data_IF_661947807082
#
_entry.id   IF_661947807082
#
_cell.length_a   1.000
_cell.length_b   1.000
_cell.length_c   1.000
_cell.angle_alpha   90.00
_cell.angle_beta   90.00
_cell.angle_gamma   90.00
#
_symmetry.space_group_name_H-M   'P 1'
#
loop_
_entity.id
_entity.type
_entity.pdbx_description
1 polymer ?
#
# COMPACT_ATOMS: atom_id res chain seq x y z
N UNK A 1 -25.46 38.65 -78.52
CA UNK A 1 -24.38 37.96 -77.79
C UNK A 1 -23.52 38.64 -76.77
N UNK A 2 -23.30 37.83 -75.88
CA UNK A 2 -22.37 37.80 -74.69
C UNK A 2 -22.54 39.13 -73.85
N UNK A 3 -22.99 38.79 -72.63
CA UNK A 3 -22.93 38.88 -71.10
C UNK A 3 -21.74 39.71 -70.77
N UNK A 4 -21.54 41.07 -70.14
CA UNK A 4 -20.96 41.09 -68.86
C UNK A 4 -21.21 40.73 -67.55
N UNK A 5 -20.65 40.24 -66.81
CA UNK A 5 -20.31 40.48 -65.36
C UNK A 5 -21.25 39.88 -64.48
N UNK A 6 -21.20 38.44 -63.25
CA UNK A 6 -21.86 37.99 -62.28
C UNK A 6 -21.43 39.08 -61.09
N UNK A 7 -21.75 39.63 -60.37
CA UNK A 7 -21.21 39.81 -58.90
C UNK A 7 -21.73 39.37 -57.62
N UNK A 8 -20.78 38.70 -57.36
CA UNK A 8 -21.16 37.60 -56.33
C UNK A 8 -20.62 38.49 -54.94
N UNK A 9 -21.29 38.37 -53.84
CA UNK A 9 -21.06 38.79 -52.90
C UNK A 9 -20.16 38.09 -51.75
N UNK A 10 -19.37 37.71 -51.50
CA UNK A 10 -19.16 36.99 -50.35
C UNK A 10 -19.84 36.93 -49.09
N UNK A 11 -20.75 35.84 -48.93
CA UNK A 11 -21.30 35.86 -47.22
C UNK A 11 -20.18 34.76 -46.35
N UNK A 12 -19.35 35.41 -45.65
CA UNK A 12 -18.28 35.36 -44.74
C UNK A 12 -19.03 34.77 -43.36
N UNK A 13 -19.14 33.23 -43.60
CA UNK A 13 -19.72 32.08 -42.39
C UNK A 13 -18.13 32.27 -41.48
N UNK A 14 -19.10 32.90 -40.09
CA UNK A 14 -18.07 32.97 -39.14
C UNK A 14 -18.12 31.50 -38.64
N UNK A 15 -17.01 31.60 -38.21
CA UNK A 15 -15.93 30.19 -37.61
C UNK A 15 -16.50 30.00 -36.35
N UNK A 16 -17.63 29.15 -35.56
CA UNK A 16 -17.85 28.68 -34.47
C UNK A 16 -17.42 26.83 -34.37
N UNK A 17 -15.94 27.31 -34.25
CA UNK A 17 -15.17 26.21 -33.14
C UNK A 17 -15.64 26.02 -32.15
N UNK A 18 -16.89 25.36 -31.88
CA UNK A 18 -16.84 24.77 -30.38
C UNK A 18 -16.01 23.97 -29.83
N UNK A 19 -14.72 23.95 -29.54
CA UNK A 19 -13.80 23.68 -28.87
C UNK A 19 -14.51 22.18 -28.05
N UNK A 20 -14.77 20.62 -28.76
CA UNK A 20 -15.29 19.77 -28.28
C UNK A 20 -13.76 18.85 -28.19
N UNK A 21 -13.08 19.92 -27.08
CA UNK A 21 -12.21 18.93 -26.71
C UNK A 21 -12.13 18.32 -25.33
N UNK A 22 -13.48 17.30 -25.71
CA UNK A 22 -13.73 16.60 -24.49
C UNK A 22 -13.95 14.79 -24.81
N UNK A 23 -13.73 14.51 -26.24
CA UNK A 23 -14.01 13.02 -26.80
C UNK A 23 -12.84 12.11 -26.85
N UNK A 24 -11.83 12.62 -26.60
CA UNK A 24 -10.16 12.12 -27.11
C UNK A 24 -9.71 11.14 -25.69
N UNK A 25 -10.07 11.69 -24.18
CA UNK A 25 -9.70 10.49 -23.09
C UNK A 25 -10.61 9.61 -23.03
N UNK A 26 -11.78 9.33 -23.55
CA UNK A 26 -12.29 7.88 -23.20
C UNK A 26 -11.03 5.97 -23.46
N UNK A 27 -10.55 6.67 -24.22
CA UNK A 27 -9.80 4.78 -24.73
C UNK A 27 -8.87 5.16 -23.90
N UNK A 28 -8.17 5.89 -23.25
CA UNK A 28 -6.80 5.58 -22.08
C UNK A 28 -7.46 5.71 -20.50
N UNK A 29 -7.92 4.27 -19.99
CA UNK A 29 -8.45 4.83 -18.71
C UNK A 29 -7.46 6.04 -17.52
N UNK A 30 -8.80 5.93 -17.09
CA UNK A 30 -7.67 7.42 -15.82
C UNK A 30 -7.29 6.89 -14.67
N UNK A 31 -5.90 7.05 -14.13
CA UNK A 31 -5.62 6.45 -13.03
C UNK A 31 -6.83 7.05 -11.73
N UNK A 32 -6.57 5.81 -11.03
CA UNK A 32 -6.97 6.34 -9.31
C UNK A 32 -6.98 7.32 -8.73
N UNK A 33 -6.07 8.05 -8.53
CA UNK A 33 -5.80 8.97 -7.63
C UNK A 33 -5.72 10.46 -8.36
N UNK A 34 -5.71 10.46 -9.64
CA UNK A 34 -6.10 11.21 -11.02
C UNK A 34 -8.07 11.52 -10.78
N UNK A 35 -8.55 10.51 -10.65
CA UNK A 35 -9.64 10.67 -10.51
C UNK A 35 -10.38 10.77 -9.13
N UNK A 36 -9.95 10.62 -8.07
CA UNK A 36 -10.43 10.81 -6.63
C UNK A 36 -10.06 12.19 -6.48
N UNK A 37 -8.59 13.35 -7.23
CA UNK A 37 -8.65 14.44 -7.04
C UNK A 37 -9.75 15.21 -8.37
N UNK A 38 -9.97 14.61 -9.17
CA UNK A 38 -10.95 15.03 -10.15
C UNK A 38 -12.44 15.49 -9.53
N UNK A 39 -12.87 15.07 -8.87
CA UNK A 39 -14.05 14.23 -8.15
C UNK A 39 -14.97 13.05 -8.76
N UNK A 40 -14.42 12.41 -9.68
CA UNK A 40 -14.75 11.42 -10.99
C UNK A 40 -15.11 10.25 -9.63
N UNK A 41 -15.15 10.17 -8.46
CA UNK A 41 -14.72 8.76 -8.71
C UNK A 41 -14.40 8.99 -6.29
N UNK A 42 -15.47 8.71 -5.87
CA UNK A 42 -15.49 8.44 -4.50
C UNK A 42 -15.11 7.40 -3.86
N UNK A 43 -13.77 7.46 -2.78
CA UNK A 43 -13.21 6.17 -2.66
C UNK A 43 -13.63 5.99 -0.99
N UNK A 44 -13.73 5.06 -0.60
CA UNK A 44 -14.27 4.80 1.31
C UNK A 44 -13.40 3.29 1.10
N UNK A 45 -12.46 3.38 2.46
CA UNK A 45 -11.30 2.31 2.65
C UNK A 45 -11.48 2.46 4.06
N UNK A 46 -11.82 0.80 4.16
CA UNK A 46 -12.38 0.48 5.69
C UNK A 46 -11.83 -1.00 6.03
N UNK A 47 -10.26 -0.51 7.17
CA UNK A 47 -9.92 -1.17 7.11
C UNK A 47 -10.40 -2.30 8.52
N UNK A 48 -10.31 -3.59 7.93
CA UNK A 48 -10.91 -4.80 8.70
C UNK A 48 -10.21 -5.03 9.90
N UNK A 49 -8.64 -5.50 9.68
CA UNK A 49 -7.53 -5.41 10.72
C UNK A 49 -6.20 -5.18 9.63
N UNK A 50 -5.45 -5.59 10.44
CA UNK A 50 -3.81 -5.37 9.92
C UNK A 50 -3.57 -5.93 8.58
N UNK A 51 -4.36 -6.97 7.76
CA UNK A 51 -3.65 -7.50 6.70
C UNK A 51 -4.94 -7.54 6.00
N UNK A 52 -6.18 -6.78 6.22
CA UNK A 52 -7.32 -6.91 5.11
C UNK A 52 -8.06 -5.68 5.31
N UNK A 53 -8.58 -4.81 4.22
CA UNK A 53 -9.13 -4.34 3.88
C UNK A 53 -10.73 -4.32 2.72
N UNK A 54 -11.23 -3.42 2.83
CA UNK A 54 -12.52 -3.35 1.83
C UNK A 54 -12.27 -1.95 1.13
N UNK A 55 -12.04 -1.57 -0.01
CA UNK A 55 -12.13 -0.34 -0.54
C UNK A 55 -13.28 -0.19 -1.66
N UNK A 56 -14.29 0.42 -1.26
CA UNK A 56 -15.64 1.20 -1.99
C UNK A 56 -15.11 1.81 -2.94
N UNK A 57 -15.55 1.70 -4.35
CA UNK A 57 -15.46 2.88 -5.66
C UNK A 57 -16.59 3.07 -6.03
N UNK A 58 -16.97 4.52 -5.81
CA UNK A 58 -18.79 4.87 -6.46
C UNK A 58 -18.04 5.91 -7.64
N UNK A 59 -18.59 5.65 -9.11
CA UNK A 59 -18.27 6.33 -10.10
C UNK A 59 -19.18 7.59 -9.67
N UNK A 60 -18.88 8.66 -9.65
CA UNK A 60 -19.75 10.30 -9.73
C UNK A 60 -19.79 10.82 -11.34
N UNK A 61 -19.96 9.70 -12.15
CA UNK A 61 -20.25 10.53 -13.03
C UNK A 61 -21.39 9.42 -13.72
N UNK A 62 -22.03 10.40 -14.61
CA UNK A 62 -23.32 10.23 -15.51
C UNK A 62 -22.99 9.13 -16.76
N UNK A 63 -21.24 8.85 -17.07
CA UNK A 63 -21.07 8.05 -18.02
C UNK A 63 -20.11 7.04 -17.29
N UNK A 64 -19.95 5.50 -17.86
CA UNK A 64 -19.08 4.66 -17.62
C UNK A 64 -17.97 4.99 -17.35
N UNK A 65 -17.15 5.05 -16.27
CA UNK A 65 -15.71 5.08 -16.22
C UNK A 65 -14.45 3.66 -16.16
N UNK A 66 -13.69 4.07 -16.97
CA UNK A 66 -12.38 3.27 -16.95
C UNK A 66 -11.52 3.16 -15.99
N UNK A 67 -11.42 2.79 -14.72
CA UNK A 67 -9.94 3.48 -13.91
C UNK A 67 -8.99 2.17 -13.49
N UNK A 68 -8.07 2.80 -13.90
CA UNK A 68 -6.93 2.02 -13.85
C UNK A 68 -6.40 1.95 -12.26
N UNK A 69 -5.95 1.11 -11.44
CA UNK A 69 -6.12 0.72 -9.93
C UNK A 69 -4.13 0.70 -10.01
N UNK A 70 -3.82 1.29 -9.14
CA UNK A 70 -2.22 1.42 -8.46
C UNK A 70 -2.33 -0.09 -8.15
N UNK A 71 -0.43 -0.55 -8.64
CA UNK A 71 -0.38 -1.96 -7.84
C UNK A 71 -0.12 -1.62 -6.25
N UNK A 72 0.16 -0.99 -5.94
CA UNK A 72 0.38 -0.67 -4.14
C UNK A 72 -0.25 0.60 -4.03
N UNK A 73 -1.05 0.90 -2.98
CA UNK A 73 -1.30 1.99 -2.17
C UNK A 73 -1.22 1.91 -0.34
N UNK A 74 -0.89 3.47 0.08
CA UNK A 74 -0.99 3.46 1.20
C UNK A 74 -2.32 3.99 1.65
N UNK A 75 -2.77 3.58 2.87
CA UNK A 75 -4.07 4.71 3.45
C UNK A 75 -3.63 5.06 5.01
N UNK A 76 -4.07 6.52 5.33
CA UNK A 76 -3.67 7.19 6.56
C UNK A 76 -5.06 7.11 7.21
N UNK A 77 -4.85 7.34 8.40
CA UNK A 77 -6.45 7.38 9.36
C UNK A 77 -6.49 9.10 9.11
N UNK A 78 -7.60 9.51 8.91
CA UNK A 78 -8.06 11.03 9.12
C UNK A 78 -7.69 11.19 10.00
N UNK A 79 -6.97 12.46 10.34
CA UNK A 79 -6.57 13.13 11.63
C UNK A 79 -8.24 13.88 12.27
N UNK A 80 -8.92 13.82 11.85
CA UNK A 80 -10.57 14.80 12.26
C UNK A 80 -11.51 14.38 12.76
N UNK A 81 -11.17 13.09 13.43
CA UNK A 81 -12.34 12.30 14.28
C UNK A 81 -12.34 11.95 14.98
N UNK A 82 -11.32 11.60 16.03
CA UNK A 82 -10.69 11.40 17.37
C UNK A 82 -9.75 11.60 18.09
N UNK A 83 -9.84 12.95 19.02
CA UNK A 83 -9.01 12.86 19.96
C UNK A 83 -8.26 14.30 20.28
N UNK A 84 -8.74 15.68 19.69
CA UNK A 84 -8.33 16.77 20.68
C UNK A 84 -9.09 17.03 21.92
N UNK A 85 -8.41 15.64 22.89
CA UNK A 85 -8.55 16.30 23.76
C UNK A 85 -7.45 16.71 24.69
N UNK A 86 -7.34 18.05 25.11
CA UNK A 86 -6.15 18.90 25.45
C UNK A 86 -5.95 18.26 26.85
N UNK A 87 -6.59 17.75 27.50
CA UNK A 87 -6.22 17.17 29.12
C UNK A 87 -5.60 15.75 29.02
N UNK A 88 -4.90 15.14 27.98
CA UNK A 88 -4.32 13.87 27.80
C UNK A 88 -2.71 13.80 27.25
N UNK A 89 -1.85 14.81 27.93
CA UNK A 89 -0.58 14.33 27.61
C UNK A 89 0.49 15.27 27.72
N UNK A 90 0.67 15.81 28.97
CA UNK A 90 1.89 16.24 29.83
C UNK A 90 3.39 15.64 30.38
N UNK A 91 3.57 14.53 29.34
CA UNK A 91 4.49 13.70 29.26
C UNK A 91 5.22 14.06 28.13
N UNK A 92 6.61 14.87 27.54
CA UNK A 92 6.79 15.18 26.37
C UNK A 92 7.63 14.22 25.87
N UNK A 93 7.20 13.52 24.60
CA UNK A 93 7.58 12.91 23.62
C UNK A 93 7.61 13.48 21.98
N UNK A 94 8.65 14.26 21.20
CA UNK A 94 8.07 14.64 20.11
C UNK A 94 8.14 13.83 19.20
N UNK A 95 6.85 13.30 18.54
CA UNK A 95 7.04 12.26 17.81
C UNK A 95 5.00 12.80 17.29
N UNK A 96 5.53 13.56 16.68
CA UNK A 96 4.03 14.15 16.34
C UNK A 96 3.31 13.52 15.12
N UNK A 97 2.71 12.04 15.70
CA UNK A 97 2.15 11.30 14.39
C UNK A 97 0.78 11.07 14.73
N UNK A 98 0.04 10.50 14.41
CA UNK A 98 -1.21 10.07 14.69
C UNK A 98 -1.22 8.98 15.48
N UNK A 99 -1.90 8.57 16.42
CA UNK A 99 -2.01 7.65 17.62
C UNK A 99 -2.74 6.33 16.50
N UNK A 100 -3.61 6.55 15.31
CA UNK A 100 -4.13 5.75 14.73
C UNK A 100 -3.27 5.04 13.61
N UNK A 101 -2.96 3.99 13.35
CA UNK A 101 -2.12 2.97 12.22
C UNK A 101 -2.59 3.65 11.10
N UNK A 102 -1.26 3.61 10.43
CA UNK A 102 -1.36 3.83 8.73
C UNK A 102 -0.87 2.36 8.20
N UNK A 103 -1.87 2.04 6.95
CA UNK A 103 -1.45 0.48 6.33
C UNK A 103 -1.12 0.72 5.07
N UNK A 104 -0.14 -0.49 4.45
CA UNK A 104 0.26 -0.36 2.82
C UNK A 104 -0.30 -1.65 2.32
N UNK A 105 -0.24 -2.12 1.18
CA UNK A 105 -0.52 -3.09 0.30
C UNK A 105 -0.98 -2.40 -1.32
N UNK A 106 -2.05 -3.77 -1.18
CA UNK A 106 -3.01 -2.85 -2.26
C UNK A 106 -4.38 -3.86 -2.75
N UNK A 107 -4.72 -3.69 -3.61
CA UNK A 107 -6.11 -4.89 -4.09
C UNK A 107 -5.51 -6.05 -4.80
N UNK A 108 -6.62 -6.49 -4.34
CA UNK A 108 -6.54 -8.12 -4.91
C UNK A 108 -6.95 -8.40 -6.68
N UNK A 109 -6.28 -7.71 -7.45
CA UNK A 109 -6.70 -7.57 -8.37
C UNK A 109 -6.23 -9.02 -9.64
N UNK A 110 -5.08 -9.85 -8.89
CA UNK A 110 -4.70 -10.81 -9.60
C UNK A 110 -4.40 -12.13 -9.62
N UNK A 111 -4.89 -12.85 -8.57
CA UNK A 111 -5.13 -13.89 -8.38
C UNK A 111 -6.48 -14.67 -8.05
N UNK A 112 -6.75 -15.54 -9.12
CA UNK A 112 -8.29 -15.79 -9.23
C UNK A 112 -8.77 -17.14 -8.24
N UNK A 113 -9.22 -16.13 -6.84
CA UNK A 113 -9.44 -16.98 -5.80
C UNK A 113 -10.50 -16.18 -4.94
N UNK A 114 -10.91 -15.50 -5.49
CA UNK A 114 -12.40 -14.50 -5.07
C UNK A 114 -13.62 -15.35 -4.31
N UNK A 115 -13.22 -15.81 -3.02
CA UNK A 115 -13.66 -16.04 -2.30
C UNK A 115 -15.26 -15.70 -2.06
N UNK A 116 -15.81 -15.15 -2.66
CA UNK A 116 -17.07 -14.38 -2.93
C UNK A 116 -18.34 -15.14 -3.33
N UNK A 117 -19.07 -15.39 -2.62
CA UNK A 117 -20.47 -16.17 -2.80
C UNK A 117 -21.48 -15.17 -3.62
N UNK A 118 -21.23 -14.94 -4.45
CA UNK A 118 -22.04 -13.66 -5.37
C UNK A 118 -21.95 -13.98 -6.76
N UNK A 119 -22.72 -14.75 -7.47
CA UNK A 119 -23.26 -14.82 -8.82
C UNK A 119 -23.39 -13.29 -9.38
N UNK A 120 -22.27 -13.20 -10.40
CA UNK A 120 -22.63 -11.70 -11.32
C UNK A 120 -21.97 -11.17 -12.01
N UNK A 121 -22.07 -10.72 -13.18
CA UNK A 121 -21.31 -9.65 -13.81
C UNK A 121 -20.02 -9.33 -14.00
N UNK A 122 -19.53 -9.49 -14.97
CA UNK A 122 -18.42 -8.75 -16.01
C UNK A 122 -17.10 -9.22 -16.39
N UNK A 123 -16.89 -9.31 -17.58
CA UNK A 123 -15.27 -9.85 -18.57
C UNK A 123 -14.48 -9.69 -17.71
N UNK A 124 -13.88 -11.00 -16.93
CA UNK A 124 -12.76 -11.18 -16.34
C UNK A 124 -11.59 -11.11 -17.02
N UNK A 125 -11.79 -10.82 -18.18
CA UNK A 125 -10.55 -10.24 -19.24
C UNK A 125 -9.90 -8.56 -18.74
N UNK A 126 -10.64 -7.42 -18.03
CA UNK A 126 -10.02 -6.55 -17.94
C UNK A 126 -9.70 -6.47 -16.67
N UNK A 127 -10.18 -7.18 -15.54
CA UNK A 127 -9.78 -6.97 -13.81
C UNK A 127 -8.35 -7.80 -13.73
N UNK A 128 -7.53 -8.63 -14.60
CA UNK A 128 -6.87 -8.66 -14.79
C UNK A 128 -5.18 -8.16 -15.27
N UNK A 129 -5.63 -6.87 -15.98
CA UNK A 129 -4.94 -5.99 -16.77
C UNK A 129 -4.49 -4.59 -15.50
N UNK A 130 -5.96 -4.42 -14.11
CA UNK A 130 -5.59 -3.72 -13.12
C UNK A 130 -6.22 -2.33 -13.69
N UNK A 131 -7.71 -2.76 -14.78
CA UNK A 131 -8.49 -2.00 -15.55
C UNK A 131 -9.88 -2.15 -15.15
N UNK A 132 -10.30 -1.50 -13.97
CA UNK A 132 -11.85 -1.76 -13.89
C UNK A 132 -12.76 -0.61 -14.37
N UNK A 133 -13.87 -0.94 -14.97
CA UNK A 133 -14.94 -0.33 -15.77
C UNK A 133 -15.84 0.03 -14.85
N UNK A 134 -16.57 1.10 -14.40
CA UNK A 134 -17.19 1.33 -13.54
C UNK A 134 -18.72 2.19 -14.21
N UNK A 135 -19.76 1.62 -13.88
CA UNK A 135 -21.26 2.07 -14.59
C UNK A 135 -21.47 3.30 -13.99
N UNK A 136 -22.21 4.12 -14.67
CA UNK A 136 -22.61 5.11 -14.11
C UNK A 136 -23.04 5.47 -12.59
N UNK A 137 -22.87 6.17 -12.06
CA UNK A 137 -23.45 6.10 -10.35
C UNK A 137 -23.57 4.85 -9.30
N UNK A 138 -22.68 3.47 -10.46
CA UNK A 138 -22.57 2.23 -9.33
C UNK A 138 -21.30 2.30 -8.53
N UNK A 139 -21.30 1.81 -7.08
CA UNK A 139 -20.20 1.70 -6.46
C UNK A 139 -20.06 -0.22 -6.23
N UNK A 140 -18.54 -0.28 -6.78
CA UNK A 140 -17.63 -1.26 -6.66
C UNK A 140 -16.96 -1.83 -5.38
N UNK A 141 -17.22 -2.80 -5.08
CA UNK A 141 -16.15 -3.42 -3.63
C UNK A 141 -15.22 -3.90 -4.08
N UNK A 142 -13.78 -3.79 -3.70
CA UNK A 142 -12.57 -4.24 -3.63
C UNK A 142 -12.25 -4.31 -2.46
N UNK A 143 -11.28 -5.82 -2.10
CA UNK A 143 -10.47 -5.77 -1.17
C UNK A 143 -9.43 -6.14 -1.42
N UNK A 144 -8.62 -5.38 -0.87
CA UNK A 144 -7.32 -5.05 -0.52
C UNK A 144 -6.28 -6.13 0.07
N UNK A 145 -5.22 -6.52 0.30
CA UNK A 145 -4.28 -7.34 1.60
C UNK A 145 -3.62 -6.01 1.76
N UNK A 146 -3.79 -6.04 3.31
CA UNK A 146 -2.95 -4.63 3.74
C UNK A 146 -1.90 -5.26 5.03
N UNK A 147 -0.58 -4.44 4.93
CA UNK A 147 0.23 -4.63 6.72
C UNK A 147 0.31 -3.07 7.08
N UNK A 148 0.28 -3.26 8.22
CA UNK A 148 0.70 -2.33 9.21
C UNK A 148 2.31 -1.54 8.85
N UNK A 149 2.77 -0.36 8.77
CA UNK A 149 3.36 0.56 8.03
C UNK A 149 4.16 0.18 9.57
N UNK A 150 3.92 0.69 11.00
CA UNK A 150 4.16 1.01 12.06
C UNK A 150 4.08 0.35 13.10
N UNK A 151 5.10 -0.50 13.38
CA UNK A 151 4.87 -1.01 14.83
C UNK A 151 4.89 -0.34 15.98
N UNK A 152 4.13 -1.04 17.04
CA UNK A 152 3.61 -0.44 18.33
C UNK A 152 2.55 0.39 18.18
N UNK A 153 1.76 0.40 17.09
CA UNK A 153 0.60 1.18 16.85
C UNK A 153 -0.54 0.22 16.68
N UNK A 154 -1.80 0.79 17.26
CA UNK A 154 -3.15 0.33 17.21
C UNK A 154 -3.68 -0.99 16.31
N UNK A 155 -4.01 -1.88 16.35
CA UNK A 155 -4.44 -2.14 14.71
C UNK A 155 -5.49 -1.49 14.19
N UNK A 156 -5.66 -1.34 12.81
CA UNK A 156 -6.30 -0.93 12.12
C UNK A 156 -8.05 -0.96 12.12
N UNK A 157 -8.89 -0.39 12.48
CA UNK A 157 -10.27 -0.66 12.85
C UNK A 157 -11.44 -0.22 11.50
N UNK A 158 -12.59 -0.94 11.86
CA UNK A 158 -13.55 -0.58 10.78
C UNK A 158 -14.26 0.96 10.92
N UNK A 159 -13.63 1.16 12.18
CA UNK A 159 -14.61 2.65 12.90
C UNK A 159 -13.94 3.48 12.29
N UNK A 160 -12.32 3.39 12.01
CA UNK A 160 -11.49 4.72 12.76
C UNK A 160 -11.83 5.43 10.66
N UNK A 161 -11.60 6.33 10.29
CA UNK A 161 -11.79 6.56 8.74
C UNK A 161 -10.45 6.70 8.14
N UNK A 162 -10.55 6.28 6.86
CA UNK A 162 -9.20 5.70 6.41
C UNK A 162 -8.83 7.21 4.87
N UNK A 163 -7.84 8.03 5.04
CA UNK A 163 -7.74 8.17 3.34
C UNK A 163 -6.60 7.67 2.77
N UNK A 164 -7.22 6.65 1.19
CA UNK A 164 -6.53 6.28 0.35
C UNK A 164 -5.40 7.47 0.18
N UNK A 165 -3.80 7.24 -0.24
CA UNK A 165 -3.04 7.61 -0.89
C UNK A 165 -1.97 7.04 -1.58
N UNK A 166 -1.26 7.40 -2.89
CA UNK A 166 0.03 6.77 -3.56
C UNK A 166 0.37 6.40 -2.35
N UNK A 167 1.26 5.39 -2.46
CA UNK A 167 2.33 4.51 -1.64
C UNK A 167 3.39 5.71 -2.07
N UNK A 168 4.03 6.21 -2.69
CA UNK A 168 5.04 7.20 -2.66
C UNK A 168 4.84 8.04 -1.86
N UNK A 169 3.23 8.79 -1.57
CA UNK A 169 3.31 9.68 -0.41
C UNK A 169 3.57 9.35 0.57
N UNK A 170 3.57 7.99 1.65
CA UNK A 170 3.38 7.80 2.59
C UNK A 170 5.40 7.42 2.52
N UNK A 171 5.55 6.68 2.12
CA UNK A 171 7.17 6.11 1.42
C UNK A 171 7.79 5.87 0.34
N UNK A 172 8.81 6.70 -0.01
CA UNK A 172 10.31 6.35 -0.93
C UNK A 172 11.19 5.25 -0.96
N UNK A 173 10.62 4.16 0.02
CA UNK A 173 11.73 3.09 0.26
C UNK A 173 11.12 2.06 -0.61
N UNK A 174 12.24 1.52 -1.63
CA UNK A 174 11.90 0.63 -2.75
C UNK A 174 11.77 -0.82 -2.33
N UNK A 175 12.02 -1.43 -1.23
CA UNK A 175 11.91 -2.38 -0.28
C UNK A 175 11.10 -2.27 -0.21
N UNK A 176 10.23 -1.30 1.20
CA UNK A 176 8.61 -1.29 1.42
C UNK A 176 7.96 -1.45 -0.04
N UNK A 177 8.04 -0.18 -0.92
CA UNK A 177 7.23 -0.79 -2.21
C UNK A 177 7.36 -1.96 -2.60
N UNK A 178 8.41 -2.49 -2.75
CA UNK A 178 8.85 -3.79 -3.51
C UNK A 178 7.75 -4.80 -2.61
N UNK A 179 7.72 -5.23 -1.56
CA UNK A 179 6.96 -5.77 -0.55
C UNK A 179 5.18 -5.42 -0.21
N UNK A 180 5.00 -4.11 -0.44
CA UNK A 180 3.94 -3.98 -0.75
C UNK A 180 2.82 -4.02 -2.25
N UNK A 181 3.79 -4.40 -3.56
CA UNK A 181 3.23 -4.93 -4.39
C UNK A 181 3.03 -5.87 -4.35
N UNK A 182 4.07 -6.94 -3.88
CA UNK A 182 4.08 -8.74 -4.10
C UNK A 182 3.08 -8.96 -3.20
N UNK A 183 2.64 -8.10 -1.81
CA UNK A 183 1.52 -8.26 -1.08
C UNK A 183 0.23 -7.93 -2.31
N UNK A 184 0.18 -7.22 -2.87
CA UNK A 184 -0.98 -7.13 -3.47
C UNK A 184 -1.86 -7.96 -4.60
N UNK A 185 -0.15 -8.61 -5.38
CA UNK A 185 -0.36 -9.24 -6.42
C UNK A 185 -0.47 -11.15 -5.48
N UNK A 186 -0.13 -11.00 -4.35
CA UNK A 186 -0.59 -12.24 -3.59
C UNK A 186 0.66 -13.42 -3.80
N UNK A 187 1.63 -12.33 -4.36
CA UNK A 187 3.04 -13.44 -4.45
C UNK A 187 3.76 -13.74 -2.87
N UNK A 188 3.76 -12.60 -2.16
CA UNK A 188 3.99 -13.33 -0.71
C UNK A 188 2.72 -12.66 0.27
N UNK A 189 2.43 -13.94 1.44
CA UNK A 189 1.43 -13.68 2.50
C UNK A 189 2.08 -12.38 3.03
N UNK A 190 0.97 -11.98 4.24
CA UNK A 190 0.71 -10.96 4.71
C UNK A 190 1.68 -10.86 6.46
N UNK A 191 1.59 -11.80 6.67
CA UNK A 191 2.66 -12.67 7.76
C UNK A 191 4.46 -11.56 7.64
N UNK A 192 5.01 -12.53 6.29
CA UNK A 192 5.87 -12.57 5.79
C UNK A 192 6.12 -10.71 5.24
N UNK A 193 5.25 -10.19 4.82
CA UNK A 193 5.00 -8.69 4.16
C UNK A 193 5.78 -8.19 5.73
N UNK A 194 4.65 -8.28 6.57
CA UNK A 194 4.39 -7.55 7.95
C UNK A 194 5.94 -7.09 8.70
N UNK A 195 6.55 -8.87 8.12
CA UNK A 195 7.61 -9.10 9.04
C UNK A 195 9.02 -7.97 8.77
N UNK A 196 8.94 -8.16 7.33
CA UNK A 196 10.07 -7.08 6.58
C UNK A 196 9.77 -5.55 6.73
N UNK A 197 8.76 -5.24 6.36
CA UNK A 197 7.93 -3.89 6.44
C UNK A 197 8.19 -3.31 8.13
N UNK A 198 8.47 -4.24 9.22
CA UNK A 198 9.00 -3.99 10.06
C UNK A 198 10.43 -4.16 10.78
N UNK A 199 10.89 -4.76 10.25
CA UNK A 199 12.32 -5.02 9.65
C UNK A 199 13.14 -4.07 9.48
N UNK A 200 12.82 -3.52 8.44
CA UNK A 200 13.73 -2.55 7.88
C UNK A 200 13.05 -1.54 7.88
N UNK A 201 11.69 -0.97 8.31
CA UNK A 201 10.83 0.51 8.41
C UNK A 201 10.84 0.73 9.94
N UNK A 202 11.01 0.19 10.43
CA UNK A 202 10.97 0.01 11.80
C UNK A 202 12.32 -0.77 12.73
N UNK A 203 13.24 -0.91 11.89
CA UNK A 203 14.82 -1.47 12.42
C UNK A 203 14.91 -2.29 13.59
N UNK A 204 13.66 -3.36 13.52
CA UNK A 204 13.28 -4.00 14.61
C UNK A 204 14.13 -5.24 14.05
N UNK A 205 14.90 -5.96 15.62
CA UNK A 205 15.94 -6.99 14.95
C UNK A 205 15.09 -8.47 14.65
N UNK A 206 15.38 -9.21 13.85
CA UNK A 206 14.65 -10.58 13.83
C UNK A 206 14.43 -11.49 14.92
N UNK A 207 15.13 -10.96 16.17
CA UNK A 207 14.98 -12.05 17.55
C UNK A 207 13.80 -11.37 18.14
N UNK A 208 13.65 -9.59 17.94
CA UNK A 208 12.47 -9.17 18.71
C UNK A 208 10.98 -9.45 17.84
N UNK A 209 11.01 -9.97 16.59
CA UNK A 209 9.97 -10.11 15.87
C UNK A 209 9.94 -11.40 16.24
N UNK A 210 10.26 -12.24 16.41
CA UNK A 210 10.42 -13.71 16.89
C UNK A 210 9.77 -13.54 18.39
N UNK A 211 9.83 -13.44 19.20
CA UNK A 211 9.62 -12.73 20.66
C UNK A 211 7.95 -12.03 20.87
N UNK A 212 7.52 -11.54 19.32
CA UNK A 212 5.98 -11.21 19.31
C UNK A 212 5.02 -12.23 19.45
N UNK A 213 4.03 -11.83 20.39
CA UNK A 213 3.02 -12.62 20.80
C UNK A 213 1.84 -11.89 19.79
N UNK A 214 0.93 -13.00 19.07
CA UNK A 214 -0.14 -12.09 18.35
C UNK A 214 -1.59 -12.11 19.57
N UNK A 215 -1.33 -13.01 20.35
CA UNK A 215 -2.07 -13.35 21.67
C UNK A 215 -1.79 -13.63 22.73
N UNK A 216 -1.35 -13.23 23.54
CA UNK A 216 -1.31 -13.82 25.16
C UNK A 216 -3.00 -13.68 25.87
N UNK A 217 -2.54 -15.07 26.08
CA UNK A 217 -3.89 -15.43 27.26
C UNK A 217 -3.45 -16.28 28.34
N UNK A 218 -4.05 -15.91 29.47
CA UNK A 218 -3.71 -17.06 30.59
C UNK A 218 -3.60 -18.42 30.31
N UNK A 219 -4.83 -19.10 29.86
CA UNK A 219 -4.65 -20.10 29.82
C UNK A 219 -4.80 -20.96 28.91
N UNK A 220 -4.46 -20.54 27.20
CA UNK A 220 -4.11 -21.04 26.43
C UNK A 220 -2.20 -20.53 26.00
N UNK A 221 -1.84 -20.25 26.83
CA UNK A 221 -0.77 -19.94 26.33
C UNK A 221 -0.08 -18.62 25.61
N UNK A 222 0.96 -18.27 24.72
CA UNK A 222 1.39 -17.19 24.03
C UNK A 222 1.27 -17.73 22.66
N UNK A 223 0.15 -17.04 21.63
CA UNK A 223 -0.16 -17.57 20.35
C UNK A 223 1.15 -16.24 19.66
N UNK A 224 2.14 -16.85 18.85
CA UNK A 224 3.24 -16.14 18.39
C UNK A 224 2.64 -15.45 17.22
N UNK A 225 3.33 -14.45 17.09
CA UNK A 225 2.37 -13.45 15.93
C UNK A 225 3.17 -14.33 14.37
N UNK A 226 4.59 -14.11 14.45
CA UNK A 226 5.03 -15.16 13.56
C UNK A 226 5.64 -16.33 13.48
N UNK A 227 5.20 -17.41 12.99
CA UNK A 227 6.20 -18.99 12.79
C UNK A 227 7.63 -18.37 12.75
N UNK A 228 8.10 -19.37 13.02
CA UNK A 228 9.45 -19.57 12.63
C UNK A 228 9.72 -19.71 11.06
N UNK A 229 9.04 -20.32 10.06
CA UNK A 229 9.10 -20.29 8.69
C UNK A 229 8.42 -19.32 8.09
N UNK A 230 8.00 -18.79 8.74
CA UNK A 230 7.41 -17.34 8.40
C UNK A 230 8.59 -16.12 7.89
N UNK A 231 9.04 -16.38 9.55
CA UNK A 231 10.49 -15.65 9.63
C UNK A 231 12.15 -15.64 8.90
N UNK A 232 11.59 -17.09 8.65
CA UNK A 232 13.44 -17.34 8.05
C UNK A 232 12.66 -17.39 6.13
N UNK A 233 11.74 -17.26 5.88
CA UNK A 233 11.25 -16.96 4.40
C UNK A 233 11.23 -15.75 4.55
N UNK A 234 10.77 -14.39 5.18
CA UNK A 234 11.26 -12.98 5.28
C UNK A 234 12.67 -12.80 5.26
N UNK A 235 13.62 -13.40 6.26
CA UNK A 235 14.82 -13.35 6.14
C UNK A 235 15.14 -13.26 4.87
N UNK A 236 15.16 -14.42 3.89
CA UNK A 236 15.75 -15.39 2.77
C UNK A 236 15.30 -14.05 1.29
N UNK A 237 14.20 -13.82 1.42
CA UNK A 237 13.39 -12.67 0.62
C UNK A 237 14.31 -11.59 1.06
N UNK A 238 14.19 -11.16 2.52
CA UNK A 238 15.14 -9.61 2.80
C UNK A 238 16.18 -9.23 2.10
N UNK A 239 17.39 -10.65 2.12
CA UNK A 239 18.62 -10.50 2.30
C UNK A 239 18.68 -10.77 0.19
N UNK A 240 17.46 -11.01 -0.37
CA UNK A 240 17.71 -11.15 -1.73
C UNK A 240 17.26 -9.64 -1.78
N UNK A 241 16.96 -9.01 -1.41
CA UNK A 241 16.03 -7.71 -2.20
C UNK A 241 17.45 -6.30 -1.53
N UNK A 242 18.09 -6.51 -0.54
CA UNK A 242 19.11 -6.26 0.00
C UNK A 242 20.25 -5.83 -1.01
N UNK A 243 21.02 -7.11 -1.11
CA UNK A 243 21.82 -6.94 -2.14
C UNK A 243 21.71 -7.12 -3.62
N UNK A 244 19.89 -6.91 -3.60
CA UNK A 244 20.16 -6.35 -5.44
C UNK A 244 19.88 -4.70 -5.23
N UNK A 245 19.85 -4.23 -4.20
CA UNK A 245 19.58 -2.87 -4.34
C UNK A 245 20.89 -2.01 -3.68
N UNK A 246 22.02 -2.93 -3.01
CA UNK A 246 23.29 -2.43 -2.93
C UNK A 246 23.74 -2.72 -4.51
N UNK A 247 23.76 -2.94 -5.39
CA UNK A 247 24.25 -3.17 -6.86
C UNK A 247 23.86 -2.26 -8.14
N UNK A 248 23.77 -1.11 -7.50
CA UNK A 248 23.92 0.09 -8.60
C UNK A 248 25.18 0.98 -8.38
N UNK A 249 26.27 0.12 -9.04
CA UNK A 249 27.95 0.81 -8.50
C UNK A 249 28.62 0.18 -9.61
N UNK A 250 28.88 -1.49 -9.88
CA UNK A 250 29.86 -2.03 -10.64
C UNK A 250 29.38 -2.78 -11.47
N UNK A 251 29.02 -2.07 -13.03
CA UNK A 251 29.94 -2.40 -14.01
C UNK A 251 30.87 -1.60 -14.82
N UNK A 252 32.01 -1.75 -14.22
CA UNK A 252 33.05 -1.38 -14.97
C UNK A 252 34.11 -2.44 -15.44
N UNK A 253 34.44 -2.92 -16.68
CA UNK A 253 34.79 -4.07 -17.28
C UNK A 253 36.68 -3.74 -16.82
N UNK A 254 37.21 -5.28 -16.28
CA UNK A 254 38.27 -5.45 -16.86
C UNK A 254 38.94 -6.06 -15.79
N UNK A 255 39.82 -7.99 -16.24
CA UNK A 255 40.32 -8.82 -15.59
C UNK A 255 41.48 -9.28 -14.77
N UNK A 256 41.25 -10.02 -14.05
CA UNK A 256 42.28 -11.10 -12.88
C UNK A 256 43.58 -10.95 -12.96
N UNK A 257 43.89 -10.98 -11.91
CA UNK A 257 45.18 -11.17 -11.44
C UNK A 257 44.52 -12.83 -9.87
N UNK A 258 45.69 -13.10 -9.89
CA UNK A 258 45.53 -13.98 -8.68
C UNK A 258 46.63 -13.34 -7.53
N UNK A 259 46.33 -14.10 -6.34
CA UNK A 259 47.20 -14.97 -5.87
C UNK A 259 46.48 -14.85 -3.88
N UNK A 260 46.92 -15.87 -2.94
CA UNK A 260 46.26 -15.62 -1.58
C UNK A 260 47.84 -15.75 -0.84
N UNK A 261 46.89 -15.10 0.13
CA UNK A 261 48.20 -15.07 1.65
C UNK A 261 47.14 -14.31 2.69
N UNK A 262 46.28 -15.63 4.09
CA UNK A 262 47.32 -15.78 5.13
C UNK A 262 46.67 -14.31 6.03
N UNK A 263 46.66 -15.56 7.82
CA UNK A 263 46.53 -15.25 8.60
C UNK A 263 45.70 -13.74 9.38
N UNK A 264 44.54 -13.74 10.15
CA UNK A 264 44.36 -14.40 11.26
C UNK A 264 44.68 -12.51 12.46
N UNK A 265 43.46 -12.86 12.77
CA UNK A 265 43.88 -12.17 14.44
C UNK A 265 42.81 -10.99 14.55
N UNK A 266 42.55 -11.08 16.19
CA UNK A 266 41.91 -9.72 16.84
C UNK A 266 40.29 -9.25 16.76
N UNK A 267 39.34 -9.56 17.62
CA UNK A 267 39.07 -9.85 19.02
C UNK A 267 38.71 -8.66 19.72
N UNK A 268 36.95 -8.16 20.21
CA UNK A 268 36.72 -7.75 21.37
C UNK A 268 35.29 -8.04 21.35
N UNK A 269 34.54 -8.71 22.50
CA UNK A 269 34.29 -8.57 23.67
C UNK A 269 33.16 -7.37 23.80
N UNK A 270 32.12 -7.07 24.26
CA UNK A 270 31.24 -6.54 24.44
C UNK A 270 30.27 -7.57 25.93
N UNK A 271 29.98 -6.91 26.84
CA UNK A 271 29.31 -6.73 28.23
C UNK A 271 28.43 -6.36 28.72
N UNK A 272 27.38 -7.29 28.99
CA UNK A 272 26.12 -6.84 29.75
C UNK A 272 25.55 -5.48 29.55
N UNK A 273 23.64 -5.56 29.47
CA UNK A 273 23.00 -4.57 30.11
C UNK A 273 21.49 -4.55 30.17
N UNK A 274 20.85 -4.92 31.56
CA UNK A 274 19.84 -5.60 31.99
C UNK A 274 18.60 -4.37 31.85
N UNK A 275 17.70 -4.22 31.47
CA UNK A 275 16.32 -3.96 32.23
C UNK A 275 15.15 -4.15 31.11
N UNK A 276 14.11 -5.12 31.62
CA UNK A 276 13.14 -5.15 31.13
C UNK A 276 11.83 -5.22 32.39
N UNK A 277 11.16 -3.85 31.94
CA UNK A 277 9.84 -3.01 33.01
C UNK A 277 8.53 -4.22 32.33
N UNK A 278 8.28 -4.87 32.76
CA UNK A 278 6.67 -5.69 32.42
C UNK A 278 5.63 -4.99 32.91
N UNK A 279 5.13 -4.37 32.06
CA UNK A 279 3.91 -3.78 32.31
C UNK A 279 2.21 -5.28 31.87
N UNK A 280 1.47 -5.48 32.66
CA UNK A 280 0.39 -6.79 32.71
C UNK A 280 -0.43 -6.01 32.04
N UNK A 281 -1.53 -6.58 30.69
CA UNK A 281 -2.48 -6.38 30.52
C UNK A 281 -3.21 -7.57 29.61
N UNK A 282 -4.33 -7.68 30.45
CA UNK A 282 -5.68 -8.67 30.06
C UNK A 282 -5.84 -9.23 28.62
N UNK A 283 -6.41 -10.47 28.53
CA UNK A 283 -6.75 -10.98 27.50
C UNK A 283 -8.04 -10.70 26.60
N UNK A 284 -7.61 -9.77 25.61
CA UNK A 284 -8.80 -9.77 24.61
C UNK A 284 -7.84 -10.04 23.30
N UNK A 285 -8.20 -10.20 21.90
CA UNK A 285 -7.41 -10.25 20.57
C UNK A 285 -6.72 -8.86 21.03
N UNK A 286 -5.29 -9.47 21.03
CA UNK A 286 -4.46 -8.62 21.32
C UNK A 286 -3.64 -8.27 20.10
N UNK A 287 -3.48 -6.59 19.58
CA UNK A 287 -3.36 -5.49 18.93
C UNK A 287 -2.26 -6.52 18.33
N UNK A 288 -2.01 -7.16 16.90
CA UNK A 288 -1.02 -7.53 15.75
C UNK A 288 0.12 -6.32 16.02
N UNK A 289 -0.32 -5.34 15.98
CA UNK A 289 0.70 -3.84 15.60
C UNK A 289 1.40 -3.39 16.56
N UNK A 290 1.10 -4.08 17.94
CA UNK A 290 1.59 -3.65 19.04
C UNK A 290 2.59 -4.22 19.80
#
# INVERSE_FOLDING_TARGET
MRYPTNLAPLLAVAIGFISSHRTSAEEKGIDLFSAIGQGDVTVRFIALNAGQANVLIKNELDKSLRLKLPKAIAAVPVLGQFGQNPNQNQNGNPAGGSTNQGVGGGFNIGNGQGQGNGQGFGNQQDFGRGIMRIAPGKTHKLSAKTVCLEHGKPDPKPRIAYRIIPLETFTTDPIITFVCQQLSTGQIPPDIAQAIVWHHGNQLPWTQLAALDRMQSRYRGNIKLFTPEDLDAAKSLYASLSSKNESPGDRSSLPAENTPTSAADYAWSISDGNHSSYSTSRSGHQSICR
#
